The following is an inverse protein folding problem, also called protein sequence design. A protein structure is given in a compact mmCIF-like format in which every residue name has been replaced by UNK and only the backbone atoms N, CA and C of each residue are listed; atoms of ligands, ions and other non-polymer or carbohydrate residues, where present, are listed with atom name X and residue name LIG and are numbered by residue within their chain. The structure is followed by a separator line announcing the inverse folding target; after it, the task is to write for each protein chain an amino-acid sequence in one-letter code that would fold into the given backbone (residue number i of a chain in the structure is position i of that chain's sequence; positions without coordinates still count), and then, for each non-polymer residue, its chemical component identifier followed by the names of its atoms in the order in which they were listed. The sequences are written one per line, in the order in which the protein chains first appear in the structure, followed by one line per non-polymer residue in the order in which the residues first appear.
data_IF_306510539246
#
_entry.id   IF_306510539246
#
_cell.length_a   1.000
_cell.length_b   1.000
_cell.length_c   1.000
_cell.angle_alpha   90.00
_cell.angle_beta   90.00
_cell.angle_gamma   90.00
#
_symmetry.space_group_name_H-M   'P 1'
#
loop_
_entity.id
_entity.type
_entity.pdbx_description
1 polymer ?
#
# COMPACT_ATOMS: atom_id res chain seq x y z
N UNK A 1 -15.10 -11.11 5.80
CA UNK A 1 -13.69 -10.30 6.65
C UNK A 1 -14.52 -8.92 6.84
N UNK A 2 -13.49 -8.30 7.30
CA UNK A 2 -14.21 -6.90 7.90
C UNK A 2 -13.00 -5.96 7.28
N UNK A 3 -13.72 -4.91 6.73
CA UNK A 3 -13.03 -3.97 6.05
C UNK A 3 -11.77 -3.10 6.44
N UNK A 4 -10.16 -3.03 6.78
CA UNK A 4 -9.38 -2.43 7.73
C UNK A 4 -9.32 -0.94 6.96
N UNK A 5 -9.41 0.13 7.56
CA UNK A 5 -9.62 1.13 7.45
C UNK A 5 -8.69 2.27 8.04
N UNK A 6 -7.46 2.51 7.80
CA UNK A 6 -6.44 2.89 8.42
C UNK A 6 -6.67 4.54 9.10
N UNK A 7 -6.17 4.21 10.34
CA UNK A 7 -6.75 5.84 11.22
C UNK A 7 -5.84 6.67 10.57
N UNK A 8 -6.08 8.16 10.68
CA UNK A 8 -5.03 9.23 10.50
C UNK A 8 -3.54 9.26 11.13
N UNK A 9 -2.96 9.52 10.19
CA UNK A 9 -1.31 9.46 11.13
C UNK A 9 -1.61 10.33 12.23
N UNK A 10 -1.05 10.57 13.57
CA UNK A 10 -1.15 11.20 14.69
C UNK A 10 0.69 12.04 14.44
N UNK A 11 0.01 13.70 14.35
CA UNK A 11 0.81 14.56 13.42
C UNK A 11 1.91 14.70 14.68
N UNK A 12 1.88 14.22 15.90
CA UNK A 12 3.41 14.35 16.68
C UNK A 12 4.34 12.85 16.85
N UNK A 13 3.59 11.65 15.81
CA UNK A 13 4.28 10.41 15.56
C UNK A 13 5.73 10.95 14.81
N UNK A 14 6.77 9.79 15.02
CA UNK A 14 8.24 10.60 14.84
C UNK A 14 7.80 9.62 13.32
N UNK A 15 7.27 8.70 12.84
CA UNK A 15 7.43 8.18 11.74
C UNK A 15 6.96 9.03 10.74
N UNK A 16 5.68 9.41 11.25
CA UNK A 16 4.85 10.45 10.13
C UNK A 16 5.33 11.66 9.88
N UNK A 17 6.37 12.42 11.00
CA UNK A 17 7.35 13.23 10.95
C UNK A 17 8.51 12.94 9.87
N UNK A 18 8.76 11.57 10.25
CA UNK A 18 9.86 11.52 9.14
C UNK A 18 9.23 11.18 7.85
N UNK A 19 8.09 10.71 7.31
CA UNK A 19 7.27 10.40 6.24
C UNK A 19 7.14 11.92 5.69
N UNK A 20 6.35 13.02 6.23
CA UNK A 20 6.37 14.63 6.34
C UNK A 20 8.20 15.03 5.63
N UNK A 21 8.99 14.62 5.98
CA UNK A 21 10.65 14.59 5.12
C UNK A 21 10.71 14.26 4.48
N UNK A 22 10.49 13.01 4.02
CA UNK A 22 10.63 12.36 3.12
C UNK A 22 9.99 12.27 1.94
N UNK A 23 8.67 13.33 1.84
CA UNK A 23 8.01 14.19 0.75
C UNK A 23 8.60 15.36 0.46
N UNK A 24 9.11 15.96 1.66
CA UNK A 24 9.89 17.18 1.58
C UNK A 24 11.25 16.73 0.19
N UNK A 25 11.52 15.61 -0.02
CA UNK A 25 12.78 15.90 -0.82
C UNK A 25 11.78 16.01 -2.15
N UNK A 26 10.28 16.03 -2.27
CA UNK A 26 9.90 15.91 -3.83
C UNK A 26 9.07 17.10 -3.82
N UNK A 27 9.35 17.96 -2.93
CA UNK A 27 8.87 19.69 -3.21
C UNK A 27 7.60 19.53 -1.87
N UNK A 28 7.06 18.76 -1.22
CA UNK A 28 6.51 19.38 -0.30
C UNK A 28 6.98 20.15 0.75
N UNK A 29 6.69 20.93 0.66
CA UNK A 29 7.13 21.78 2.26
C UNK A 29 5.87 22.48 3.00
N UNK A 30 5.65 21.78 4.30
CA UNK A 30 4.98 22.05 5.32
C UNK A 30 4.26 23.54 5.35
N UNK A 31 3.18 23.35 5.15
CA UNK A 31 2.15 24.58 6.21
C UNK A 31 1.21 23.82 6.85
N UNK A 32 0.48 23.19 6.26
CA UNK A 32 -0.86 22.63 6.86
C UNK A 32 -1.27 20.99 6.55
N UNK A 33 -1.67 20.17 6.96
CA UNK A 33 -2.17 18.78 6.65
C UNK A 33 -1.18 18.01 4.97
N UNK A 34 -0.92 17.27 4.88
CA UNK A 34 -0.74 16.18 3.42
C UNK A 34 -1.91 16.60 2.96
N UNK A 35 -2.16 16.89 1.96
CA UNK A 35 -2.79 16.33 0.75
C UNK A 35 -2.28 15.52 -0.37
N UNK A 36 -3.10 14.36 -0.24
CA UNK A 36 -2.39 13.09 -1.24
C UNK A 36 -2.66 13.55 -2.82
N UNK A 37 -3.73 14.55 -3.10
CA UNK A 37 -3.33 14.80 -4.61
C UNK A 37 -2.40 15.67 -4.68
N UNK A 38 -1.63 16.17 -3.86
CA UNK A 38 -0.26 16.80 -4.71
C UNK A 38 0.60 15.02 -4.93
N UNK A 39 0.78 14.37 -4.74
CA UNK A 39 1.12 13.05 -5.74
C UNK A 39 0.62 13.06 -7.29
N UNK A 40 -0.10 13.52 -7.24
CA UNK A 40 -0.94 13.35 -8.56
C UNK A 40 -0.59 14.28 -9.58
N UNK A 41 -0.12 15.82 -9.09
CA UNK A 41 0.38 16.29 -9.83
C UNK A 41 1.87 16.62 -10.01
N UNK A 42 2.61 15.45 -9.36
CA UNK A 42 4.49 14.97 -9.60
C UNK A 42 4.13 14.48 -11.04
N UNK A 43 5.35 14.67 -11.49
CA UNK A 43 6.18 13.77 -12.84
C UNK A 43 5.64 12.22 -12.24
N UNK A 44 5.59 12.01 -13.51
CA UNK A 44 4.89 10.29 -13.21
C UNK A 44 6.08 9.07 -12.54
N UNK A 45 6.96 9.49 -13.08
CA UNK A 45 8.33 8.69 -12.47
C UNK A 45 8.48 9.14 -10.64
N UNK A 46 8.14 10.65 -10.08
CA UNK A 46 8.31 11.03 -8.85
C UNK A 46 7.13 10.57 -7.89
N UNK A 47 5.93 10.28 -8.81
CA UNK A 47 4.75 10.21 -8.25
C UNK A 47 4.59 8.68 -7.72
N UNK A 48 5.41 7.65 -8.86
CA UNK A 48 5.31 6.45 -8.95
C UNK A 48 6.74 5.78 -7.34
N UNK A 49 7.65 6.67 -7.33
CA UNK A 49 8.38 6.48 -6.13
C UNK A 49 7.73 6.69 -4.83
N UNK A 50 7.26 7.52 -4.72
CA UNK A 50 6.22 8.13 -3.40
C UNK A 50 5.02 7.02 -3.15
N UNK A 51 4.53 6.57 -4.29
CA UNK A 51 3.97 5.42 -4.19
C UNK A 51 4.21 3.72 -3.83
N UNK A 52 5.71 3.18 -4.22
CA UNK A 52 6.54 2.17 -3.85
C UNK A 52 6.72 2.62 -2.47
N UNK A 53 7.08 3.45 -2.23
CA UNK A 53 7.53 3.99 -0.55
C UNK A 53 6.35 4.04 0.05
N UNK A 54 5.29 4.02 -0.39
CA UNK A 54 3.74 3.91 0.80
C UNK A 54 3.76 2.19 1.24
N UNK A 55 3.85 1.97 -0.25
CA UNK A 55 3.29 -0.21 -0.52
C UNK A 55 4.79 -0.64 0.42
N UNK A 56 6.00 0.16 0.76
CA UNK A 56 6.97 -0.37 1.67
C UNK A 56 6.54 0.07 2.78
N UNK A 57 5.88 0.85 3.32
CA UNK A 57 5.20 1.19 4.69
C UNK A 57 4.47 0.18 4.95
N UNK A 58 3.29 0.25 4.29
CA UNK A 58 2.30 -0.81 4.11
C UNK A 58 2.25 -2.21 4.97
N UNK A 59 3.10 -2.81 3.63
CA UNK A 59 3.35 -4.29 3.49
C UNK A 59 4.75 -4.84 4.16
N UNK A 60 6.02 -4.24 3.89
CA UNK A 60 7.61 -4.13 4.53
C UNK A 60 7.55 -4.17 5.70
N UNK A 61 7.90 -3.21 6.09
CA UNK A 61 8.23 -2.56 7.39
C UNK A 61 7.04 -3.76 8.42
N UNK A 62 7.96 -3.45 10.08
CA UNK A 62 7.58 -4.63 10.85
C UNK A 62 6.62 -3.25 11.93
N UNK A 63 6.71 -2.04 11.80
CA UNK A 63 6.04 -1.05 12.93
C UNK A 63 4.96 -0.73 12.42
N UNK A 64 4.33 -0.63 13.48
CA UNK A 64 2.60 -0.52 13.12
C UNK A 64 2.17 0.87 12.71
N UNK A 65 3.10 1.82 13.13
CA UNK A 65 2.96 3.28 12.76
C UNK A 65 3.22 3.29 11.03
N UNK A 66 4.50 3.17 11.26
CA UNK A 66 4.65 3.00 9.39
C UNK A 66 3.91 2.01 8.34
N UNK A 67 3.12 1.21 8.97
CA UNK A 67 2.13 0.13 8.32
C UNK A 67 0.76 1.03 8.03
N UNK A 68 0.60 1.49 9.20
CA UNK A 68 -0.95 2.78 9.14
C UNK A 68 -0.79 3.64 8.67
N UNK A 69 0.30 4.21 8.24
CA UNK A 69 0.84 5.77 7.54
C UNK A 69 0.60 5.31 6.16
N UNK A 70 1.57 3.73 5.23
CA UNK A 70 1.16 3.82 3.90
C UNK A 70 0.05 3.54 3.65
N UNK A 71 -1.07 2.48 4.39
CA UNK A 71 -2.47 2.07 4.36
C UNK A 71 -3.28 3.42 4.28
N UNK A 72 -3.18 4.44 4.95
CA UNK A 72 -4.04 5.60 5.53
C UNK A 72 -3.69 6.04 3.89
N UNK A 73 -2.79 6.51 3.73
CA UNK A 73 -2.27 7.45 2.72
C UNK A 73 -2.82 6.82 1.43
N UNK A 74 -2.62 5.48 1.04
CA UNK A 74 -2.71 4.94 -0.51
C UNK A 74 -4.64 4.60 -0.27
N UNK A 75 -4.97 4.73 0.75
CA UNK A 75 -6.67 4.29 0.92
C UNK A 75 -7.57 6.21 0.81
N UNK A 76 -6.84 7.27 0.65
CA UNK A 76 -7.19 8.16 0.92
C UNK A 76 -6.59 8.71 -1.02
N UNK A 77 -5.89 7.93 -1.40
CA UNK A 77 -5.17 7.79 -3.15
C UNK A 77 -6.49 7.24 -3.72
N UNK A 78 -6.88 6.43 -3.72
CA UNK A 78 -8.04 5.78 -3.85
C UNK A 78 -8.88 5.85 -5.02
N UNK A 79 -8.46 6.15 -6.18
CA UNK A 79 -9.01 6.60 -6.92
C UNK A 79 -8.55 5.64 -8.43
N UNK A 80 -9.31 5.67 -9.56
CA UNK A 80 -8.82 5.53 -10.88
C UNK A 80 -7.55 5.23 -11.20
N UNK A 81 -6.99 6.79 -11.21
CA UNK A 81 -5.31 6.77 -10.96
C UNK A 81 -5.03 5.66 -10.26
N UNK A 82 -4.68 5.94 -9.03
CA UNK A 82 -4.18 4.72 -8.41
C UNK A 82 -4.60 3.41 -8.51
N UNK A 83 -5.55 2.98 -9.08
CA UNK A 83 -6.24 1.92 -9.03
C UNK A 83 -5.27 1.10 -10.30
N UNK A 84 -5.66 2.13 -11.51
CA UNK A 84 -4.66 2.09 -12.62
C UNK A 84 -2.88 1.52 -12.78
N UNK A 85 -2.23 1.56 -11.79
CA UNK A 85 -1.27 1.58 -11.64
C UNK A 85 -0.31 0.36 -10.14
N UNK A 86 -1.19 0.66 -9.27
CA UNK A 86 -0.52 0.15 -8.42
C UNK A 86 -0.77 -1.54 -7.68
N UNK A 87 -1.25 -2.08 -8.54
CA UNK A 87 -0.95 -3.36 -8.70
C UNK A 87 0.27 -3.74 -9.75
N UNK A 88 1.02 -2.87 -10.80
CA UNK A 88 2.59 -2.57 -10.97
C UNK A 88 3.25 -2.75 -10.39
N UNK A 89 2.65 -0.90 -9.56
CA UNK A 89 4.09 -1.37 -8.63
C UNK A 89 4.59 -2.01 -7.29
N UNK A 90 3.27 -2.85 -6.59
CA UNK A 90 3.67 -3.98 -6.21
C UNK A 90 4.36 -5.27 -6.42
N UNK A 91 4.67 -5.35 -7.97
CA UNK A 91 5.84 -6.35 -8.62
C UNK A 91 6.99 -6.69 -7.47
N UNK A 92 7.64 -5.78 -6.83
CA UNK A 92 8.63 -5.96 -5.87
C UNK A 92 7.96 -7.17 -5.00
N UNK A 93 7.22 -6.85 -4.11
CA UNK A 93 6.43 -7.54 -3.27
C UNK A 93 5.80 -8.90 -3.40
N UNK A 94 5.61 -8.94 -4.85
CA UNK A 94 5.04 -10.07 -5.28
C UNK A 94 6.71 -10.83 -5.59
N UNK A 95 7.47 -10.20 -6.41
CA UNK A 95 8.76 -11.11 -6.54
C UNK A 95 9.61 -11.24 -5.64
N UNK A 96 9.61 -10.59 -3.87
CA UNK A 96 10.12 -10.87 -2.48
C UNK A 96 9.89 -12.22 -1.97
N UNK A 97 8.45 -13.02 -2.46
CA UNK A 97 7.80 -14.28 -2.24
C UNK A 97 7.81 -14.54 -0.98
N UNK A 98 7.48 -13.37 0.00
CA UNK A 98 7.12 -13.55 0.99
C UNK A 98 5.92 -13.50 2.07
N UNK A 99 5.57 -14.77 2.81
CA UNK A 99 4.41 -14.53 3.11
C UNK A 99 3.50 -13.59 3.80
N UNK A 100 4.16 -12.81 4.69
CA UNK A 100 3.82 -11.45 5.41
C UNK A 100 3.70 -10.57 4.56
N UNK A 101 4.46 -10.16 3.79
CA UNK A 101 4.25 -9.02 2.53
C UNK A 101 2.95 -9.03 1.86
N UNK A 102 3.10 -10.76 1.39
CA UNK A 102 1.87 -10.89 0.44
C UNK A 102 0.65 -11.07 1.15
N UNK A 103 0.49 -11.07 2.58
CA UNK A 103 -0.53 -11.06 3.10
C UNK A 103 -1.38 -9.69 3.42
N UNK A 104 -0.07 -8.83 3.59
CA UNK A 104 -0.63 -7.37 3.96
C UNK A 104 -0.93 -6.74 2.74
N UNK A 105 -0.44 -7.14 1.68
CA UNK A 105 -0.81 -6.27 0.52
C UNK A 105 -2.26 -6.50 -0.02
N UNK A 106 -2.40 -8.24 0.26
CA UNK A 106 -3.75 -8.58 -0.26
C UNK A 106 -5.08 -8.05 0.98
N UNK A 107 -4.06 -7.80 2.48
CA UNK A 107 -4.92 -6.57 3.18
C UNK A 107 -5.37 -5.59 2.26
N UNK A 108 -4.28 -4.64 2.25
CA UNK A 108 -4.42 -3.57 1.53
C UNK A 108 -5.13 -3.75 0.30
N UNK A 109 -5.05 -4.58 -0.66
CA UNK A 109 -5.94 -4.20 -1.94
C UNK A 109 -7.18 -4.35 -1.45
N UNK A 110 -7.68 -5.50 -0.74
CA UNK A 110 -9.23 -5.66 -0.51
C UNK A 110 -9.78 -4.18 0.04
N UNK A 111 -8.80 -3.29 0.62
CA UNK A 111 -9.29 -1.88 1.42
C UNK A 111 -9.48 -1.03 0.47
N UNK A 112 -8.73 -1.89 -1.14
CA UNK A 112 -8.88 -0.42 -2.01
C UNK A 112 -9.65 -0.88 -2.92
N UNK A 113 -9.62 -1.83 -3.60
CA UNK A 113 -10.61 -2.39 -4.47
C UNK A 113 -10.73 -3.91 -4.62
N UNK A 114 -12.14 -4.74 -4.69
CA UNK A 114 -12.18 -5.98 -4.80
C UNK A 114 -11.83 -7.17 -5.38
N UNK A 115 -11.33 -6.12 -7.04
CA UNK A 115 -10.89 -6.29 -7.83
C UNK A 115 -9.44 -6.96 -8.25
N UNK A 116 -8.94 -5.66 -7.44
CA UNK A 116 -7.19 -5.92 -7.23
C UNK A 116 -7.15 -7.01 -6.31
N UNK A 117 -7.70 -7.08 -4.98
CA UNK A 117 -7.59 -8.98 -4.64
C UNK A 117 -7.79 -9.83 -5.19
N UNK A 118 -9.36 -9.79 -5.69
CA UNK A 118 -8.93 -11.22 -6.73
C UNK A 118 -8.08 -11.43 -7.53
N UNK A 119 -7.37 -10.52 -8.22
CA UNK A 119 -6.59 -10.63 -8.82
C UNK A 119 -5.72 -11.24 -8.76
N UNK A 120 -5.23 -10.53 -7.07
CA UNK A 120 -4.41 -11.43 -6.35
C UNK A 120 -3.72 -12.56 -6.12
N UNK A 121 -5.56 -12.91 -5.52
CA UNK A 121 -6.02 -14.23 -5.26
C UNK A 121 -5.87 -15.52 -6.01
N UNK A 122 -6.06 -14.37 -7.45
CA UNK A 122 -5.80 -15.82 -8.37
C UNK A 122 -4.20 -15.83 -8.79
N UNK A 123 -3.65 -15.05 -8.64
CA UNK A 123 -1.80 -14.92 -9.03
C UNK A 123 -1.27 -16.02 -7.63
N UNK A 124 -2.07 -15.64 -6.41
CA UNK A 124 -1.30 -16.68 -5.38
C UNK A 124 -2.09 -18.13 -5.58
N UNK A 125 -3.09 -18.42 -6.25
CA UNK A 125 -2.90 -20.12 -6.12
C UNK A 125 -2.51 -20.52 -7.31
N UNK A 126 -1.44 -19.97 -7.96
CA UNK A 126 -0.69 -20.11 -8.71
C UNK A 126 1.07 -20.58 -8.35
N UNK A 127 1.22 -19.65 -7.52
CA UNK A 127 2.31 -19.45 -6.72
C UNK A 127 3.54 -21.24 -6.08
N UNK A 128 4.44 -21.01 -6.63
CA UNK A 128 5.26 -21.85 -5.95
C UNK A 128 5.79 -22.37 -4.56
N UNK A 129 5.29 -21.30 -3.84
CA UNK A 129 5.17 -21.31 -2.48
C UNK A 129 3.86 -21.66 -1.88
N UNK A 130 3.83 -22.68 -0.98
CA UNK A 130 2.63 -23.23 -0.80
C UNK A 130 2.24 -22.09 0.67
N UNK A 131 2.85 -21.45 1.43
CA UNK A 131 2.00 -20.64 2.36
C UNK A 131 1.55 -19.39 1.41
N UNK A 132 1.93 -18.67 0.33
CA UNK A 132 1.34 -17.66 -0.66
C UNK A 132 -0.43 -18.30 -1.38
N UNK A 133 0.11 -19.55 -1.56
CA UNK A 133 -0.90 -20.71 -1.98
C UNK A 133 -2.02 -20.81 -0.82
N UNK A 134 -2.31 -20.87 0.23
CA UNK A 134 -2.75 -21.05 1.32
C UNK A 134 -3.32 -19.54 1.33
N UNK A 135 -2.93 -18.48 1.15
CA UNK A 135 -2.98 -16.99 1.34
C UNK A 135 -4.37 -16.72 0.13
N UNK A 136 -4.38 -17.38 -0.91
CA UNK A 136 -5.02 -17.57 -1.93
C UNK A 136 -6.52 -17.96 -1.77
N UNK A 137 -5.95 -19.77 -1.15
CA UNK A 137 -7.29 -19.82 -0.92
C UNK A 137 -8.20 -19.50 0.11
N UNK A 138 -7.47 -18.90 1.73
CA UNK A 138 -7.95 -18.03 2.26
C UNK A 138 -9.07 -16.75 2.00
N UNK A 139 -8.43 -16.22 1.06
CA UNK A 139 -8.89 -14.82 0.18
C UNK A 139 -10.26 -15.17 -0.52
N UNK A 140 -10.04 -16.31 -1.29
CA UNK A 140 -10.85 -16.21 -2.41
C UNK A 140 -11.95 -16.77 -2.09
N UNK A 141 -12.25 -17.37 -0.89
CA UNK A 141 -13.75 -18.32 -0.32
C UNK A 141 -14.04 -16.95 0.45
N UNK A 142 -13.41 -15.49 0.40
CA UNK A 142 -14.23 -14.55 1.64
C UNK A 142 -14.37 -13.26 0.46
N UNK A 143 -14.18 -13.88 -1.04
CA UNK A 143 -14.13 -12.30 -1.92
C UNK A 143 -15.73 -12.75 -2.67
#
# INVERSE_FOLDING_TARGET
MSFFIANKPNGKDSYYIQFKEYLGGYGYYESIEFEVDFIKQLPGEKAEEIIQHLLGLACITQNISNINIGRYFLQQLKSEWLLSRIFRLSKSLLDSNNYWEYNRLMELFLSLDSNLAEKLAELSLKNNNPEIVEIGKEFFNDL
#
